data_IF_356087815338
#
_entry.id   IF_356087815338
#
_cell.length_a   1.000
_cell.length_b   1.000
_cell.length_c   1.000
_cell.angle_alpha   90.00
_cell.angle_beta   90.00
_cell.angle_gamma   90.00
#
_symmetry.space_group_name_H-M   'P 1'
#
loop_
_entity.id
_entity.type
_entity.pdbx_description
1 polymer ?
#
# COMPACT_ATOMS: atom_id res chain seq x y z
N UNK A 1 31.66 -46.61 -17.54
CA UNK A 1 30.27 -47.03 -17.38
C UNK A 1 29.45 -46.36 -16.57
N UNK A 2 28.68 -44.82 -16.91
CA UNK A 2 26.98 -44.83 -16.79
C UNK A 2 27.74 -44.44 -15.11
N UNK A 3 26.58 -42.88 -14.92
CA UNK A 3 26.40 -42.33 -14.31
C UNK A 3 25.50 -42.26 -13.45
N UNK A 4 24.83 -41.37 -12.04
CA UNK A 4 23.37 -41.43 -11.42
C UNK A 4 23.44 -40.75 -10.32
N UNK A 5 22.86 -39.51 -10.92
CA UNK A 5 21.59 -38.62 -9.97
C UNK A 5 21.72 -38.12 -8.51
N UNK A 6 22.41 -36.86 -8.48
CA UNK A 6 22.00 -35.80 -7.84
C UNK A 6 20.43 -35.91 -7.20
N UNK A 7 20.45 -35.80 -6.05
CA UNK A 7 19.42 -35.11 -5.06
C UNK A 7 20.15 -34.38 -4.23
N UNK A 8 20.68 -32.71 -4.36
CA UNK A 8 20.60 -31.56 -3.17
C UNK A 8 19.36 -31.65 -2.70
N UNK A 9 19.49 -31.87 -1.63
CA UNK A 9 18.94 -32.07 -0.52
C UNK A 9 20.23 -30.53 0.36
N UNK A 10 20.79 -29.61 -0.45
CA UNK A 10 21.45 -28.37 0.20
C UNK A 10 20.38 -28.02 1.34
N UNK A 11 20.34 -28.98 2.14
CA UNK A 11 20.66 -27.92 3.68
C UNK A 11 21.31 -26.99 3.52
N UNK A 12 21.02 -25.81 3.68
CA UNK A 12 22.03 -24.42 3.48
C UNK A 12 22.72 -24.65 5.09
N UNK A 13 23.11 -25.69 5.10
CA UNK A 13 24.83 -25.08 6.19
C UNK A 13 25.40 -23.98 6.01
N UNK A 14 25.01 -23.12 6.61
CA UNK A 14 25.68 -21.91 6.18
C UNK A 14 27.03 -22.00 7.58
N UNK A 15 27.97 -22.67 7.21
CA UNK A 15 29.31 -22.63 7.97
C UNK A 15 29.60 -21.94 8.88
N UNK A 16 28.43 -21.83 10.12
CA UNK A 16 29.38 -21.31 11.24
C UNK A 16 29.98 -21.93 12.07
N UNK A 17 31.43 -20.91 11.41
CA UNK A 17 32.78 -21.62 12.06
C UNK A 17 33.58 -20.34 12.47
N UNK A 18 32.47 -20.06 13.71
CA UNK A 18 33.52 -18.69 14.44
C UNK A 18 34.80 -19.44 15.76
N UNK A 19 35.92 -19.48 15.50
CA UNK A 19 36.98 -19.41 16.79
C UNK A 19 36.83 -18.41 17.33
N UNK A 20 36.47 -18.38 18.47
CA UNK A 20 36.73 -17.43 19.64
C UNK A 20 38.31 -16.90 19.64
N UNK A 21 39.23 -15.43 18.88
CA UNK A 21 40.09 -15.04 19.20
C UNK A 21 39.80 -14.00 20.53
N UNK A 22 40.46 -14.70 21.49
CA UNK A 22 41.08 -13.14 22.76
C UNK A 22 42.44 -12.56 22.24
N UNK A 23 42.08 -11.32 21.44
CA UNK A 23 43.21 -10.43 21.84
C UNK A 23 42.81 -9.19 21.10
N UNK A 24 43.60 -8.34 22.34
CA UNK A 24 43.22 -7.50 22.85
C UNK A 24 42.76 -6.10 21.85
N UNK A 25 42.00 -5.01 22.40
CA UNK A 25 41.71 -3.13 21.67
C UNK A 25 42.36 -2.82 20.80
N UNK A 26 41.23 -3.10 19.50
CA UNK A 26 40.77 -2.24 18.68
C UNK A 26 39.64 -1.91 18.29
N UNK A 27 38.81 -0.84 18.56
CA UNK A 27 37.49 -0.20 17.88
C UNK A 27 37.40 0.01 16.61
N UNK A 28 36.84 -0.99 16.07
CA UNK A 28 35.95 -1.81 14.43
C UNK A 28 34.76 -1.90 14.64
N UNK A 29 34.14 -0.86 14.12
CA UNK A 29 32.97 -0.39 13.83
C UNK A 29 32.52 -1.55 12.65
N UNK A 30 31.61 -2.00 13.68
CA UNK A 30 31.12 -3.52 12.57
C UNK A 30 29.98 -2.91 11.92
N UNK A 31 30.00 -3.18 10.48
CA UNK A 31 28.41 -2.57 9.89
C UNK A 31 27.74 -3.59 10.41
N UNK A 32 26.31 -2.69 11.02
CA UNK A 32 25.07 -3.50 11.34
C UNK A 32 24.31 -3.85 10.07
N UNK A 33 24.27 -5.57 9.92
CA UNK A 33 23.71 -6.19 9.60
C UNK A 33 22.36 -5.74 9.72
N UNK A 34 21.27 -5.61 8.69
CA UNK A 34 20.08 -5.15 8.87
C UNK A 34 19.10 -6.65 8.89
N UNK A 35 18.52 -6.57 10.16
CA UNK A 35 18.12 -8.00 10.99
C UNK A 35 16.74 -7.73 9.88
N UNK A 36 16.41 -9.00 8.68
CA UNK A 36 15.18 -8.92 8.45
C UNK A 36 14.08 -8.62 9.37
N UNK A 37 13.01 -7.68 9.39
CA UNK A 37 11.82 -7.65 10.19
C UNK A 37 11.24 -8.57 9.59
N UNK A 38 10.84 -9.88 10.38
CA UNK A 38 9.56 -10.32 10.88
C UNK A 38 8.50 -9.69 10.77
N UNK A 39 7.79 -9.38 9.50
CA UNK A 39 6.27 -8.77 9.65
C UNK A 39 5.53 -8.03 10.81
N UNK A 40 5.58 -7.03 10.58
CA UNK A 40 4.77 -6.22 11.76
C UNK A 40 3.55 -6.78 10.83
N UNK A 41 2.52 -7.25 12.28
CA UNK A 41 0.82 -7.84 11.87
C UNK A 41 0.97 -5.97 11.81
N UNK A 42 -0.33 -6.30 10.18
CA UNK A 42 -0.67 -4.74 9.95
C UNK A 42 -1.44 -4.02 11.31
N UNK A 43 -0.63 -2.67 11.79
CA UNK A 43 -1.55 -1.94 13.16
C UNK A 43 -2.45 -1.35 11.47
N UNK A 44 -3.67 -1.35 12.79
CA UNK A 44 -4.72 -0.38 12.07
C UNK A 44 -3.92 1.16 12.18
N UNK A 45 -4.46 2.04 11.17
CA UNK A 45 -3.74 3.39 11.09
C UNK A 45 -4.77 4.24 12.25
N UNK A 46 -4.56 4.16 13.21
CA UNK A 46 -5.90 5.15 13.98
C UNK A 46 -6.00 6.65 13.70
N UNK A 47 -4.75 7.01 12.89
CA UNK A 47 -4.34 8.37 12.44
C UNK A 47 -5.40 8.92 11.61
N UNK A 48 -5.90 7.98 10.78
CA UNK A 48 -6.55 8.02 9.39
C UNK A 48 -8.44 8.35 10.20
N UNK A 49 -8.49 9.38 10.26
CA UNK A 49 -10.00 9.81 10.19
C UNK A 49 -11.01 10.62 9.58
N UNK A 50 -11.71 9.36 8.77
CA UNK A 50 -12.45 10.19 7.69
C UNK A 50 -14.03 10.59 7.91
N UNK A 51 -13.78 10.84 9.37
CA UNK A 51 -14.95 11.96 10.26
C UNK A 51 -16.20 10.74 9.82
N UNK A 52 -17.75 11.46 9.20
CA UNK A 52 -18.66 10.97 8.95
C UNK A 52 -18.28 9.36 8.00
N UNK A 53 -17.08 9.55 7.00
CA UNK A 53 -17.15 8.89 6.02
C UNK A 53 -17.82 9.14 4.82
N UNK A 54 -18.22 8.28 3.97
CA UNK A 54 -18.70 8.51 2.63
C UNK A 54 -20.53 8.07 2.85
N UNK A 55 -21.31 9.04 2.44
CA UNK A 55 -22.49 8.49 2.36
C UNK A 55 -23.15 7.70 1.28
N UNK A 56 -23.10 6.35 1.08
CA UNK A 56 -22.91 5.27 0.31
C UNK A 56 -22.02 4.03 0.29
N UNK A 57 -22.10 3.69 -0.60
CA UNK A 57 -21.48 2.32 -0.66
C UNK A 57 -20.06 2.59 -0.94
N UNK A 58 -18.96 2.43 -0.93
CA UNK A 58 -17.11 2.41 -1.06
C UNK A 58 -16.96 1.01 -2.12
N UNK A 59 -16.99 1.33 -3.31
CA UNK A 59 -16.52 0.07 -3.84
C UNK A 59 -15.16 0.05 -4.25
N UNK A 60 -14.59 0.91 -4.20
CA UNK A 60 -13.27 0.87 -4.88
C UNK A 60 -12.35 1.89 -4.05
N UNK A 61 -11.31 1.33 -3.61
CA UNK A 61 -10.05 2.23 -2.95
C UNK A 61 -8.63 1.69 -3.62
N UNK A 62 -7.88 3.05 -3.23
CA UNK A 62 -6.36 3.42 -4.35
C UNK A 62 -5.84 4.22 -3.22
N UNK A 63 -4.32 3.64 -3.09
CA UNK A 63 -3.45 4.34 -2.20
C UNK A 63 -2.45 5.23 -3.38
N UNK A 64 -2.04 6.19 -3.49
CA UNK A 64 -1.09 6.91 -4.33
C UNK A 64 -0.18 7.30 -3.29
N UNK A 65 0.96 7.25 -4.31
CA UNK A 65 2.57 7.43 -3.55
C UNK A 65 2.53 8.83 -2.42
N UNK A 66 2.20 9.76 -2.70
CA UNK A 66 2.17 10.91 -1.77
C UNK A 66 1.33 10.77 -0.18
N UNK A 67 0.57 9.34 -0.23
CA UNK A 67 -0.02 8.82 1.14
C UNK A 67 -1.21 9.45 0.66
N UNK A 68 -1.72 10.14 -0.16
CA UNK A 68 -3.62 10.40 -0.02
C UNK A 68 -4.05 8.86 -0.57
N UNK A 69 -5.71 8.64 -0.59
CA UNK A 69 -6.09 7.82 -1.11
C UNK A 69 -6.84 8.23 -1.73
N UNK A 70 -8.06 7.83 -3.04
CA UNK A 70 -9.12 8.07 -3.67
C UNK A 70 -9.64 6.55 -3.60
N UNK A 71 -11.35 6.98 -3.33
CA UNK A 71 -12.15 6.56 -2.85
C UNK A 71 -13.25 6.37 -4.03
N UNK A 72 -13.72 5.26 -4.41
CA UNK A 72 -14.85 5.07 -5.48
C UNK A 72 -15.90 4.56 -4.97
N UNK A 73 -17.00 5.06 -5.83
CA UNK A 73 -18.50 3.81 -5.29
C UNK A 73 -19.84 4.80 -5.68
N UNK A 74 -20.82 4.43 -4.66
CA UNK A 74 -21.76 5.16 -5.40
C UNK A 74 -22.59 6.24 -3.85
N UNK A 75 -22.08 6.79 -3.70
CA UNK A 75 -21.84 7.53 -2.54
C UNK A 75 -22.08 9.23 -3.24
N UNK A 76 -22.56 10.15 -2.37
CA UNK A 76 -22.92 11.43 -2.81
C UNK A 76 -22.35 12.47 -2.26
N UNK A 77 -21.92 12.02 -0.68
CA UNK A 77 -21.40 12.95 -0.37
C UNK A 77 -20.07 12.19 0.98
N UNK A 78 -18.92 12.79 1.31
CA UNK A 78 -18.06 12.45 1.57
C UNK A 78 -17.74 12.91 2.65
N UNK A 79 -17.81 12.78 4.10
CA UNK A 79 -17.39 13.75 5.27
C UNK A 79 -18.69 14.93 5.34
N UNK A 80 -19.69 15.11 5.12
CA UNK A 80 -20.18 15.64 5.13
C UNK A 80 -20.50 17.10 3.42
N UNK A 81 -19.01 16.81 3.24
CA UNK A 81 -18.98 17.35 2.08
C UNK A 81 -19.55 16.58 0.55
N UNK A 82 -20.65 17.23 -0.26
CA UNK A 82 -20.63 16.82 -1.64
C UNK A 82 -19.60 16.57 -2.36
N UNK A 83 -19.64 15.21 -3.04
CA UNK A 83 -18.52 14.52 -3.49
C UNK A 83 -19.68 13.33 -4.56
N UNK A 84 -19.78 13.16 -5.87
CA UNK A 84 -20.03 12.45 -6.38
C UNK A 84 -19.14 11.40 -6.81
N UNK A 85 -19.74 10.15 -6.29
CA UNK A 85 -18.97 8.87 -6.93
C UNK A 85 -17.21 8.39 -6.56
N UNK A 86 -16.48 9.95 -6.70
CA UNK A 86 -15.33 9.73 -6.29
C UNK A 86 -14.69 10.79 -5.60
N UNK A 87 -13.92 10.51 -4.43
CA UNK A 87 -13.66 11.95 -3.81
C UNK A 87 -11.70 11.01 -3.23
N UNK A 88 -11.03 12.10 -2.97
CA UNK A 88 -9.67 11.80 -2.86
C UNK A 88 -9.82 12.44 -1.09
N UNK A 89 -9.13 12.02 0.08
CA UNK A 89 -8.71 11.94 1.12
C UNK A 89 -7.52 12.34 1.11
N UNK A 90 -6.53 12.56 2.43
CA UNK A 90 -5.56 13.39 2.61
C UNK A 90 -4.70 11.91 3.88
N UNK A 91 -3.85 11.57 3.90
CA UNK A 91 -2.83 10.94 4.71
C UNK A 91 -3.85 10.65 6.07
N UNK A 92 -4.22 11.92 6.89
CA UNK A 92 -4.79 11.75 8.05
C UNK A 92 -6.88 11.29 7.64
N UNK A 93 -6.95 10.78 6.67
CA UNK A 93 -8.70 10.65 5.90
C UNK A 93 -9.20 11.95 6.12
N UNK A 94 -9.08 13.23 6.03
CA UNK A 94 -9.92 14.41 5.91
C UNK A 94 -9.56 14.49 4.26
N UNK A 95 -11.05 14.90 3.73
CA UNK A 95 -11.09 15.47 2.16
C UNK A 95 -10.07 16.20 1.46
N UNK A 96 -9.44 16.01 0.77
CA UNK A 96 -8.76 16.93 -0.33
C UNK A 96 -9.99 17.74 -1.10
N UNK A 97 -10.48 18.81 -0.44
CA UNK A 97 -10.90 19.94 -1.40
C UNK A 97 -10.18 20.40 -2.52
N UNK A 98 -9.30 20.24 -2.82
CA UNK A 98 -8.30 20.88 -4.00
C UNK A 98 -8.33 20.05 -5.27
N UNK A 99 -9.07 18.82 -4.62
CA UNK A 99 -9.61 17.83 -6.19
C UNK A 99 -10.71 18.13 -6.64
N UNK A 100 -10.41 18.21 -7.90
CA UNK A 100 -11.71 18.16 -8.79
C UNK A 100 -11.84 17.34 -10.13
N UNK A 101 -12.82 16.35 -9.50
CA UNK A 101 -13.34 15.55 -10.13
C UNK A 101 -14.14 15.93 -11.21
N UNK A 102 -14.38 17.32 -11.31
CA UNK A 102 -15.46 17.67 -12.96
C UNK A 102 -17.01 17.60 -12.13
N UNK A 103 -17.70 16.81 -13.43
CA UNK A 103 -18.98 16.35 -12.88
C UNK A 103 -18.92 14.90 -11.94
N UNK A 104 -17.70 14.67 -12.15
CA UNK A 104 -17.40 12.88 -11.20
C UNK A 104 -17.71 11.96 -12.52
N UNK A 105 -17.68 10.65 -11.74
CA UNK A 105 -18.30 9.42 -12.47
C UNK A 105 -20.11 10.21 -12.61
N UNK A 106 -20.45 9.35 -13.48
CA UNK A 106 -22.30 9.70 -14.12
C UNK A 106 -22.90 8.76 -13.30
N UNK A 107 -22.05 7.22 -13.07
CA UNK A 107 -22.71 5.85 -12.61
C UNK A 107 -21.58 5.70 -11.57
N UNK A 108 -22.05 4.54 -11.33
CA UNK A 108 -21.35 3.58 -9.97
C UNK A 108 -20.14 3.42 -10.15
N UNK A 109 -18.57 3.78 -9.47
CA UNK A 109 -17.24 3.41 -9.55
C UNK A 109 -17.10 1.89 -8.90
N UNK A 110 -17.15 1.08 -9.89
CA UNK A 110 -16.50 -0.48 -9.05
C UNK A 110 -15.05 -0.35 -8.82
N UNK A 111 -14.29 0.12 -9.64
CA UNK A 111 -13.06 -0.09 -9.82
C UNK A 111 -12.21 1.24 -9.97
N UNK A 112 -10.96 1.05 -9.14
CA UNK A 112 -10.16 2.05 -9.33
C UNK A 112 -8.73 1.43 -9.66
N UNK A 113 -8.02 1.73 -9.96
CA UNK A 113 -6.40 1.65 -10.47
C UNK A 113 -5.42 2.82 -11.10
N UNK A 114 -4.30 3.17 -10.07
CA UNK A 114 -3.01 3.77 -10.80
C UNK A 114 -2.63 3.41 -11.42
N UNK A 115 -2.08 3.90 -12.69
CA UNK A 115 -0.94 3.80 -13.42
C UNK A 115 0.04 3.81 -12.98
N UNK A 116 1.04 3.56 -13.19
CA UNK A 116 3.08 3.51 -13.25
C UNK A 116 2.93 5.41 -13.14
N UNK A 117 2.50 6.12 -13.84
CA UNK A 117 2.42 7.79 -14.08
C UNK A 117 1.56 8.78 -13.30
N UNK A 118 0.99 8.03 -12.33
CA UNK A 118 0.12 8.30 -11.68
C UNK A 118 -1.08 8.60 -11.72
N UNK A 119 -1.52 8.40 -12.47
CA UNK A 119 -3.22 8.92 -13.75
C UNK A 119 -3.76 7.85 -12.51
N UNK A 120 -5.48 8.29 -12.39
CA UNK A 120 -6.28 7.43 -12.18
C UNK A 120 -7.18 6.88 -13.02
N UNK A 121 -7.34 5.95 -13.00
CA UNK A 121 -8.06 4.57 -14.30
C UNK A 121 -9.41 4.46 -13.52
N UNK A 122 -10.11 5.06 -13.61
CA UNK A 122 -11.84 4.60 -12.93
C UNK A 122 -12.69 3.85 -14.27
N UNK A 123 -12.88 2.27 -14.09
CA UNK A 123 -13.88 1.54 -14.26
C UNK A 123 -15.49 1.35 -13.71
N UNK A 124 -16.47 0.85 -14.22
CA UNK A 124 -18.16 0.82 -13.41
C UNK A 124 -19.00 1.27 -14.91
N UNK A 125 -20.24 0.91 -14.44
CA UNK A 125 -21.31 0.98 -15.36
C UNK A 125 -21.68 2.29 -15.66
N UNK A 126 -20.57 2.80 -16.41
CA UNK A 126 -20.57 4.55 -16.53
C UNK A 126 -21.72 4.60 -18.21
N UNK A 127 -22.88 5.47 -18.23
CA UNK A 127 -24.03 5.45 -19.20
C UNK A 127 -23.72 6.90 -19.72
N UNK A 128 -22.66 8.10 -19.52
CA UNK A 128 -21.88 9.01 -20.66
C UNK A 128 -20.86 8.83 -20.24
N UNK A 129 -20.02 9.53 -20.39
CA UNK A 129 -18.55 9.85 -20.32
C UNK A 129 -18.33 11.59 -20.70
#
# INVERSE_FOLDING_TARGET
>A
MKAGRFFQTKLCRRKSRAPACLCGILLLLAPAVPRASCGQAGSVDISFDPGSGAAGNVSAVVSQADGKVIIGGAFTSVNGVARNRIARLNPDGTVDLNFNPGSGANSDVQTLRLDASGRILLGGDFTSV
#
